data_IF_739861962393
#
_entry.id   IF_739861962393
#
_cell.length_a   1.000
_cell.length_b   1.000
_cell.length_c   1.000
_cell.angle_alpha   90.00
_cell.angle_beta   90.00
_cell.angle_gamma   90.00
#
_symmetry.space_group_name_H-M   'P 1'
#
loop_
_entity.id
_entity.type
_entity.pdbx_description
1 polymer ?
#
# COMPACT_ATOMS: atom_id res chain seq x y z
N UNK A 1 2.81 -15.69 36.49
CA UNK A 1 1.60 -14.84 35.99
C UNK A 1 2.82 -15.30 34.65
N UNK A 2 1.98 -15.96 33.24
CA UNK A 2 2.06 -16.42 32.40
C UNK A 2 1.88 -14.76 31.26
N UNK A 3 3.25 -14.02 30.79
CA UNK A 3 3.54 -12.75 30.38
C UNK A 3 2.97 -13.46 28.66
N UNK A 4 1.82 -13.61 28.91
CA UNK A 4 1.39 -13.71 27.04
C UNK A 4 1.48 -12.43 26.71
N UNK A 5 2.28 -12.27 25.89
CA UNK A 5 2.53 -11.21 24.80
C UNK A 5 1.15 -10.86 23.77
N UNK A 6 1.19 -9.29 23.44
CA UNK A 6 0.10 -9.23 22.48
C UNK A 6 0.06 -10.37 20.97
N UNK A 7 1.56 -10.63 20.77
CA UNK A 7 1.50 -11.35 19.81
C UNK A 7 1.44 -12.86 19.64
N UNK A 8 1.09 -13.27 21.17
CA UNK A 8 0.41 -14.64 20.91
C UNK A 8 -1.01 -14.80 21.53
N UNK A 9 -1.13 -13.32 21.62
CA UNK A 9 -3.06 -13.18 21.74
C UNK A 9 -3.54 -12.98 20.04
N UNK A 10 -2.72 -12.02 19.32
CA UNK A 10 -2.94 -12.20 17.82
C UNK A 10 -2.69 -13.36 17.04
N UNK A 11 -2.02 -14.50 17.15
CA UNK A 11 -1.43 -15.83 16.57
C UNK A 11 -2.62 -16.57 16.80
N UNK A 12 -3.26 -16.17 18.57
CA UNK A 12 -4.23 -17.47 18.91
C UNK A 12 -5.96 -17.31 18.72
N UNK A 13 -5.84 -15.65 18.26
CA UNK A 13 -7.45 -15.31 17.06
C UNK A 13 -7.05 -15.07 16.06
N UNK A 14 -6.00 -15.19 14.93
CA UNK A 14 -6.01 -15.11 13.72
C UNK A 14 -5.84 -14.09 13.40
N UNK A 15 -5.18 -13.11 14.36
CA UNK A 15 -5.34 -11.29 13.84
C UNK A 15 -3.86 -10.96 13.08
N UNK A 16 -4.05 -10.73 11.88
CA UNK A 16 -2.29 -10.71 11.06
C UNK A 16 -1.71 -9.63 12.30
N UNK A 17 -0.65 -10.20 12.71
CA UNK A 17 0.22 -9.52 13.43
C UNK A 17 0.69 -7.99 12.32
N UNK A 18 0.56 -7.17 13.03
CA UNK A 18 0.86 -5.62 12.49
C UNK A 18 2.48 -5.68 12.05
N UNK A 19 2.79 -5.81 10.75
CA UNK A 19 3.99 -5.84 9.66
C UNK A 19 4.99 -4.94 11.02
N UNK A 20 6.72 -5.96 10.85
CA UNK A 20 7.70 -5.47 11.69
C UNK A 20 7.66 -3.82 11.26
N UNK A 21 7.88 -3.81 10.66
CA UNK A 21 8.27 -2.29 9.51
C UNK A 21 7.36 -1.33 10.51
N UNK A 22 6.11 -1.66 10.57
CA UNK A 22 4.94 -0.48 10.78
C UNK A 22 5.01 -0.33 12.20
N UNK A 23 4.89 -1.33 13.06
CA UNK A 23 5.84 -1.62 14.29
C UNK A 23 7.12 -0.79 14.75
N UNK A 24 8.10 -0.88 14.15
CA UNK A 24 9.26 -0.10 13.96
C UNK A 24 8.96 1.54 14.02
N UNK A 25 8.35 1.91 12.64
CA UNK A 25 7.97 3.17 12.48
C UNK A 25 6.90 3.77 13.67
N UNK A 26 6.08 2.92 14.06
CA UNK A 26 4.73 3.39 15.00
C UNK A 26 5.52 3.24 16.36
N UNK A 27 6.41 3.14 16.70
CA UNK A 27 7.11 3.03 18.25
C UNK A 27 8.12 4.59 17.74
N UNK A 28 8.84 4.97 16.86
CA UNK A 28 9.52 5.59 16.53
C UNK A 28 8.30 7.18 16.53
N UNK A 29 7.69 7.17 15.96
CA UNK A 29 6.73 8.39 15.58
C UNK A 29 5.80 8.75 17.45
N UNK A 30 5.85 7.14 17.75
CA UNK A 30 5.55 8.18 19.73
C UNK A 30 6.65 8.62 20.15
N UNK A 31 7.78 8.43 19.83
CA UNK A 31 9.00 9.31 20.64
C UNK A 31 9.03 10.97 19.91
N UNK A 32 8.38 11.58 21.37
CA UNK A 32 8.75 13.38 20.86
C UNK A 32 9.68 13.35 20.63
N UNK A 33 10.63 13.34 21.02
CA UNK A 33 12.20 13.89 20.41
C UNK A 33 13.56 13.19 19.37
N UNK A 34 12.50 12.36 18.71
CA UNK A 34 13.36 11.40 17.66
C UNK A 34 14.14 12.08 16.62
N UNK A 35 15.23 12.15 16.32
CA UNK A 35 16.09 13.09 15.63
C UNK A 35 15.54 12.55 14.28
N UNK A 36 16.50 13.08 13.46
CA UNK A 36 16.68 12.58 11.55
C UNK A 36 17.17 11.44 11.74
N UNK A 37 18.69 11.49 12.58
CA UNK A 37 19.83 10.65 12.76
C UNK A 37 19.21 9.22 13.54
N UNK A 38 18.07 9.51 14.09
CA UNK A 38 17.35 8.12 14.81
C UNK A 38 16.63 7.72 13.96
N UNK A 39 15.60 8.63 12.73
CA UNK A 39 14.83 7.32 11.53
C UNK A 39 16.22 7.39 10.90
N UNK A 40 16.82 7.73 10.77
CA UNK A 40 17.80 7.40 9.45
C UNK A 40 18.49 6.19 9.51
N UNK A 41 18.99 5.92 11.32
CA UNK A 41 19.74 4.47 11.69
C UNK A 41 18.63 3.49 11.28
N UNK A 42 17.13 3.69 12.17
CA UNK A 42 16.12 3.05 12.15
C UNK A 42 16.00 2.24 10.48
N UNK A 43 15.97 3.08 9.55
CA UNK A 43 15.27 3.00 8.19
C UNK A 43 16.50 2.29 7.37
N UNK A 44 17.77 2.34 8.05
CA UNK A 44 19.02 1.69 7.27
C UNK A 44 19.30 0.12 7.86
N UNK A 45 18.51 0.14 8.68
CA UNK A 45 18.74 -1.21 8.87
C UNK A 45 17.27 -2.98 8.43
N UNK A 46 16.52 -1.93 6.89
CA UNK A 46 15.58 -2.16 6.70
C UNK A 46 16.14 -1.71 5.17
N UNK A 47 16.31 -2.78 4.28
CA UNK A 47 17.31 -2.63 2.68
C UNK A 47 15.82 -2.09 1.87
N UNK A 48 14.75 -2.77 2.24
CA UNK A 48 13.89 -2.93 1.22
C UNK A 48 13.30 -0.92 1.33
N UNK A 49 12.85 -1.04 2.51
CA UNK A 49 12.76 0.61 2.82
C UNK A 49 13.50 1.69 2.45
N UNK A 50 15.25 1.52 2.55
CA UNK A 50 15.85 2.35 2.01
C UNK A 50 16.07 2.35 0.83
N UNK A 51 15.95 0.84 0.09
CA UNK A 51 15.91 1.16 -1.38
C UNK A 51 14.74 2.39 -1.93
N UNK A 52 13.49 2.20 -1.19
CA UNK A 52 12.02 2.60 -1.12
C UNK A 52 12.73 4.37 -1.24
N UNK A 53 13.13 4.75 0.01
CA UNK A 53 13.37 5.76 -0.04
C UNK A 53 14.24 6.91 -0.47
N UNK A 54 15.71 5.92 -1.48
CA UNK A 54 16.36 6.38 -2.09
C UNK A 54 15.23 6.57 -3.41
N UNK A 55 14.82 5.63 -3.52
CA UNK A 55 13.69 5.76 -5.17
C UNK A 55 12.77 7.14 -4.82
N UNK A 56 12.05 7.16 -4.17
CA UNK A 56 11.51 8.30 -4.25
C UNK A 56 11.80 9.21 -3.94
N UNK A 57 13.13 9.53 -3.58
CA UNK A 57 13.64 10.81 -3.16
C UNK A 57 14.55 10.97 -4.38
N UNK A 58 14.52 10.64 -5.51
CA UNK A 58 15.01 10.31 -6.96
C UNK A 58 14.03 10.01 -7.87
N UNK A 59 12.86 11.20 -8.18
CA UNK A 59 11.84 10.83 -9.05
C UNK A 59 12.47 10.95 -10.23
N UNK A 60 12.95 11.49 -10.90
CA UNK A 60 13.50 11.90 -12.23
C UNK A 60 14.58 10.94 -12.70
N UNK A 61 15.16 9.79 -11.61
CA UNK A 61 15.71 9.13 -11.92
C UNK A 61 15.49 7.70 -13.30
N UNK A 62 16.31 7.34 -14.02
CA UNK A 62 16.14 6.21 -14.88
C UNK A 62 16.51 4.64 -14.14
N UNK A 63 17.53 4.92 -13.66
CA UNK A 63 18.40 4.02 -13.13
C UNK A 63 18.76 4.35 -11.31
N UNK A 64 19.42 3.06 -10.69
CA UNK A 64 19.90 3.62 -9.48
C UNK A 64 21.83 4.59 -9.92
N UNK A 65 22.29 4.65 -11.01
CA UNK A 65 23.58 5.34 -11.24
C UNK A 65 23.32 6.88 -11.68
N UNK A 66 22.01 6.69 -11.13
CA UNK A 66 20.74 8.50 -11.79
C UNK A 66 20.54 9.44 -10.22
N UNK A 67 20.92 8.48 -9.35
CA UNK A 67 20.34 8.93 -7.89
C UNK A 67 21.57 9.93 -7.99
N UNK A 68 20.94 10.97 -7.13
CA UNK A 68 21.54 12.44 -7.11
C UNK A 68 21.59 12.27 -5.70
N UNK A 69 20.53 12.00 -4.74
CA UNK A 69 20.41 11.33 -3.27
C UNK A 69 20.79 9.92 -3.24
N UNK A 70 21.35 9.42 -2.16
CA UNK A 70 22.60 8.39 -2.08
C UNK A 70 22.38 7.93 -0.64
N UNK A 71 22.23 8.87 0.10
CA UNK A 71 21.74 8.73 1.72
C UNK A 71 20.57 8.77 2.07
N UNK A 72 20.44 7.71 3.20
CA UNK A 72 18.95 7.97 3.74
C UNK A 72 18.92 9.11 4.10
N UNK A 73 19.76 9.78 5.01
CA UNK A 73 19.39 11.47 5.85
C UNK A 73 19.29 12.35 4.77
N UNK A 74 20.06 11.91 3.78
CA UNK A 74 19.78 13.58 2.57
C UNK A 74 18.02 13.14 1.78
N UNK A 75 18.27 11.79 1.67
CA UNK A 75 16.46 11.40 1.35
C UNK A 75 15.49 12.01 2.20
N UNK A 76 15.67 11.32 3.56
CA UNK A 76 14.63 11.87 4.90
C UNK A 76 14.62 13.39 4.79
N UNK A 77 15.73 14.25 4.32
CA UNK A 77 15.86 15.97 4.68
C UNK A 77 15.14 16.27 3.36
N UNK A 78 15.07 15.58 1.93
CA UNK A 78 14.55 15.91 1.08
C UNK A 78 13.09 15.33 1.01
N UNK A 79 12.52 14.44 1.47
CA UNK A 79 10.99 13.60 1.02
C UNK A 79 10.53 14.05 2.82
N UNK A 80 10.97 14.56 3.45
CA UNK A 80 10.63 14.56 4.62
C UNK A 80 10.13 12.64 5.52
N UNK A 81 10.14 12.90 7.09
CA UNK A 81 9.77 11.98 7.92
C UNK A 81 9.00 11.06 7.51
N UNK A 82 7.50 11.81 7.31
CA UNK A 82 5.82 11.83 6.92
C UNK A 82 6.47 10.81 6.06
N UNK A 83 7.18 11.01 4.54
CA UNK A 83 7.03 10.18 3.48
C UNK A 83 7.81 8.44 3.86
N UNK A 84 8.97 8.52 4.40
CA UNK A 84 9.64 7.31 4.84
C UNK A 84 8.38 6.55 5.50
N UNK A 85 7.79 7.20 6.43
CA UNK A 85 6.57 6.55 7.19
C UNK A 85 5.41 6.14 5.54
N UNK A 86 5.00 6.95 5.32
CA UNK A 86 4.09 6.01 3.58
C UNK A 86 4.86 5.14 3.03
N UNK A 87 6.38 5.15 2.67
CA UNK A 87 6.72 4.18 2.19
C UNK A 87 7.29 2.82 2.47
N UNK A 88 6.71 2.97 4.06
CA UNK A 88 6.84 1.77 5.24
C UNK A 88 5.60 1.14 5.14
N UNK A 89 4.63 1.76 5.10
CA UNK A 89 3.29 1.61 4.68
C UNK A 89 2.84 0.80 2.78
N UNK A 90 3.78 0.69 2.26
CA UNK A 90 3.53 -0.35 0.70
C UNK A 90 3.58 -1.27 1.64
N UNK A 91 4.18 -1.78 1.95
CA UNK A 91 4.30 -3.39 2.35
C UNK A 91 2.20 -3.82 3.06
N UNK A 92 1.67 -3.12 3.62
CA UNK A 92 0.19 -3.30 4.07
C UNK A 92 -0.09 -3.19 2.55
N UNK A 93 -0.11 -2.36 2.02
CA UNK A 93 -1.21 -1.94 0.68
C UNK A 93 -0.78 -3.20 -0.33
N UNK A 94 0.47 -3.34 -0.63
CA UNK A 94 0.47 -4.63 -1.37
C UNK A 94 0.09 -6.17 -0.70
N UNK A 95 0.22 -6.26 0.70
CA UNK A 95 -0.40 -7.05 1.48
C UNK A 95 -2.12 -7.31 0.78
N UNK A 96 -2.45 -5.80 1.04
CA UNK A 96 -3.83 -5.89 1.27
C UNK A 96 -4.39 -6.34 -0.45
N UNK A 97 -3.62 -6.10 -1.81
CA UNK A 97 -3.44 -6.16 -2.71
C UNK A 97 -3.80 -7.79 -2.99
N UNK A 98 -2.81 -8.24 -2.75
CA UNK A 98 -2.43 -9.57 -2.25
C UNK A 98 -3.62 -10.29 -2.24
N UNK A 99 -4.02 -10.03 -0.80
CA UNK A 99 -5.05 -10.89 0.06
C UNK A 99 -6.30 -10.65 -0.71
N UNK A 100 -6.56 -9.02 -1.70
CA UNK A 100 -7.97 -9.04 -2.13
C UNK A 100 -7.87 -9.78 -3.38
N UNK A 101 -7.40 -10.01 -3.98
CA UNK A 101 -7.21 -11.05 -5.52
C UNK A 101 -7.12 -12.41 -4.89
N UNK A 102 -6.79 -12.77 -3.81
CA UNK A 102 -6.55 -14.78 -3.40
C UNK A 102 -7.86 -14.77 -2.88
N UNK A 103 -8.26 -13.68 -2.21
CA UNK A 103 -9.83 -14.49 -1.47
C UNK A 103 -11.14 -13.86 -1.78
N UNK A 104 -10.69 -13.04 -2.65
CA UNK A 104 -12.27 -12.34 -3.15
C UNK A 104 -12.15 -12.44 -4.87
N UNK A 105 -10.77 -12.72 -5.23
CA UNK A 105 -11.12 -13.12 -6.59
C UNK A 105 -10.36 -14.54 -6.97
N UNK A 106 -9.76 -15.34 -5.91
CA UNK A 106 -9.40 -16.27 -6.36
C UNK A 106 -8.23 -16.65 -7.81
N UNK A 107 -7.33 -15.29 -7.51
CA UNK A 107 -6.47 -14.95 -8.06
C UNK A 107 -4.83 -14.75 -6.81
N UNK A 108 -3.67 -15.64 -7.32
CA UNK A 108 -3.05 -15.97 -6.72
C UNK A 108 -2.07 -14.56 -7.82
N UNK A 109 -1.60 -13.33 -7.46
CA UNK A 109 -0.59 -12.32 -7.94
C UNK A 109 0.78 -12.60 -7.59
N UNK A 110 1.52 -12.45 -8.75
CA UNK A 110 3.09 -12.51 -8.85
C UNK A 110 3.42 -10.84 -9.06
N UNK A 111 4.31 -10.66 -7.74
CA UNK A 111 4.94 -9.20 -7.92
C UNK A 111 5.75 -9.80 -8.81
N UNK A 112 5.85 -8.25 -9.42
CA UNK A 112 7.21 -8.27 -10.40
C UNK A 112 7.70 -7.16 -9.87
N UNK A 113 9.38 -6.76 -10.59
CA UNK A 113 10.03 -5.63 -10.44
C UNK A 113 9.59 -4.37 -11.38
N UNK A 114 9.52 -3.20 -10.24
CA UNK A 114 9.46 -2.26 -11.43
C UNK A 114 10.01 -1.98 -12.74
N UNK A 115 11.12 -2.16 -12.81
CA UNK A 115 12.28 -2.28 -14.13
C UNK A 115 11.87 -3.33 -15.46
N UNK A 116 10.54 -4.30 -14.34
CA UNK A 116 10.16 -5.96 -15.17
C UNK A 116 9.12 -5.41 -15.64
N UNK A 117 8.61 -4.60 -15.79
CA UNK A 117 6.99 -3.95 -15.73
C UNK A 117 7.05 -3.38 -17.35
N UNK A 118 6.57 -3.66 -18.26
CA UNK A 118 5.80 -2.56 -19.24
C UNK A 118 4.87 -1.74 -19.24
N UNK A 119 5.13 -0.63 -19.81
CA UNK A 119 3.80 0.29 -19.48
C UNK A 119 2.40 -0.45 -20.03
N UNK A 120 1.33 -0.40 -19.33
CA UNK A 120 0.09 -0.47 -19.90
C UNK A 120 -0.26 0.04 -21.17
N UNK A 121 -0.18 -0.35 -22.28
CA UNK A 121 0.01 0.34 -23.70
C UNK A 121 -1.94 0.37 -24.13
N UNK A 122 -2.65 -1.28 -23.08
CA UNK A 122 -4.12 -0.79 -23.79
C UNK A 122 -4.85 -0.23 -22.97
N UNK A 123 -5.84 -0.79 -23.19
CA UNK A 123 -7.30 0.48 -22.39
C UNK A 123 -7.33 0.19 -21.54
N UNK A 124 -7.52 0.91 -20.30
CA UNK A 124 -7.07 0.77 -18.96
C UNK A 124 -8.28 1.59 -18.17
N UNK A 125 -8.77 1.40 -16.71
CA UNK A 125 -9.73 1.89 -15.93
C UNK A 125 -8.39 2.10 -15.00
N UNK A 126 -8.64 3.31 -14.38
CA UNK A 126 -7.98 3.92 -13.35
C UNK A 126 -8.68 4.01 -11.93
N UNK A 127 -9.39 3.09 -11.11
CA UNK A 127 -9.65 3.41 -9.73
C UNK A 127 -8.94 4.27 -8.55
N UNK A 128 -9.30 5.40 -8.50
CA UNK A 128 -8.80 5.97 -7.30
C UNK A 128 -9.17 6.02 -5.89
N UNK A 129 -9.00 6.06 -5.17
CA UNK A 129 -9.15 6.23 -3.14
C UNK A 129 -8.49 6.89 -2.54
N UNK A 130 -8.98 8.58 -2.41
CA UNK A 130 -7.84 9.32 -1.13
C UNK A 130 -8.35 8.95 -0.13
N UNK A 131 -7.43 8.99 1.24
CA UNK A 131 -7.51 9.03 2.16
C UNK A 131 -6.71 9.92 2.87
N UNK A 132 -7.66 10.63 4.46
CA UNK A 132 -6.89 11.61 5.21
C UNK A 132 -7.17 11.52 6.64
N UNK A 133 -6.07 12.30 7.06
CA UNK A 133 -6.32 12.55 8.71
C UNK A 133 -4.99 12.49 9.02
N UNK A 134 -4.44 11.75 9.95
CA UNK A 134 -3.08 11.89 10.41
C UNK A 134 -2.04 10.74 9.70
N UNK A 135 -2.62 10.27 8.01
CA UNK A 135 -1.99 10.01 7.14
C UNK A 135 -3.27 10.30 6.01
N UNK A 136 -2.26 10.98 4.91
CA UNK A 136 -3.42 12.06 3.81
C UNK A 136 -2.30 10.58 2.67
N UNK A 137 -3.05 10.83 1.52
CA UNK A 137 -2.46 9.93 0.39
C UNK A 137 -3.54 9.50 -0.85
N UNK A 138 -2.90 9.68 -1.33
CA UNK A 138 -3.70 8.82 -2.90
C UNK A 138 -3.34 7.31 -3.17
N UNK A 139 -4.34 6.20 -3.30
CA UNK A 139 -4.02 5.14 -3.89
C UNK A 139 -4.59 4.84 -5.31
N UNK A 140 -4.45 4.40 -6.09
CA UNK A 140 -4.55 4.25 -7.69
C UNK A 140 -4.75 2.67 -7.37
N UNK A 141 -5.58 2.21 -8.84
CA UNK A 141 -5.85 0.82 -8.55
C UNK A 141 -5.78 1.12 -10.66
N UNK A 142 -5.15 0.25 -11.56
CA UNK A 142 -4.57 0.43 -12.89
C UNK A 142 -4.96 -1.24 -13.20
N UNK A 143 -5.76 -1.19 -14.15
CA UNK A 143 -6.28 -2.19 -14.74
C UNK A 143 -6.25 -2.41 -16.43
N UNK A 144 -5.91 -3.59 -16.92
CA UNK A 144 -6.43 -3.28 -18.39
C UNK A 144 -7.96 -3.57 -18.09
N UNK A 145 -9.05 -2.49 -19.08
CA UNK A 145 -10.27 -3.13 -19.19
C UNK A 145 -10.82 -4.70 -19.43
N UNK A 146 -10.02 -4.94 -20.25
CA UNK A 146 -10.68 -6.55 -20.25
C UNK A 146 -10.47 -7.24 -18.88
N UNK A 147 -10.32 -6.94 -18.09
CA UNK A 147 -10.05 -7.58 -17.15
C UNK A 147 -11.44 -7.32 -16.59
N UNK A 148 -12.34 -6.33 -16.44
CA UNK A 148 -13.48 -5.90 -15.82
C UNK A 148 -14.61 -7.05 -15.89
N UNK A 149 -14.96 -7.76 -16.28
CA UNK A 149 -15.64 -8.73 -16.82
C UNK A 149 -15.44 -9.79 -15.91
N UNK A 150 -14.03 -10.52 -15.56
CA UNK A 150 -13.74 -11.10 -14.54
C UNK A 150 -13.81 -10.98 -13.38
N UNK A 151 -14.08 -9.59 -12.83
CA UNK A 151 -14.06 -8.53 -11.82
C UNK A 151 -15.42 -9.24 -11.32
N UNK A 152 -16.68 -8.65 -12.47
CA UNK A 152 -17.93 -8.29 -12.14
C UNK A 152 -18.58 -10.02 -11.99
N UNK A 153 -18.02 -11.22 -12.50
CA UNK A 153 -18.25 -12.69 -12.46
C UNK A 153 -17.85 -13.14 -11.00
N UNK A 154 -16.50 -12.51 -10.50
CA UNK A 154 -15.91 -13.28 -9.27
C UNK A 154 -16.19 -12.65 -8.29
N UNK A 155 -16.19 -10.82 -8.03
CA UNK A 155 -16.77 -10.06 -6.69
C UNK A 155 -18.44 -10.31 -6.48
N UNK A 156 -19.19 -9.97 -7.21
CA UNK A 156 -20.50 -9.66 -7.33
C UNK A 156 -21.38 -11.10 -8.06
N UNK A 157 -20.80 -12.18 -8.95
CA UNK A 157 -21.72 -12.67 -10.12
C UNK A 157 -22.74 -12.45 -10.62
N UNK A 158 -22.08 -11.56 -11.66
CA UNK A 158 -22.24 -10.93 -12.49
C UNK A 158 -22.14 -11.34 -13.46
N UNK A 159 -23.01 -11.58 -14.95
CA UNK A 159 -22.82 -12.05 -16.27
C UNK A 159 -22.02 -10.78 -16.84
N UNK A 160 -20.59 -11.40 -18.09
CA UNK A 160 -20.18 -10.84 -18.73
C UNK A 160 -20.75 -9.29 -19.57
N UNK A 161 -22.10 -9.78 -20.04
CA UNK A 161 -23.07 -8.61 -20.96
C UNK A 161 -23.08 -7.44 -19.50
N UNK A 162 -23.54 -7.55 -18.12
CA UNK A 162 -23.99 -6.78 -17.61
C UNK A 162 -22.50 -6.00 -17.58
N UNK A 163 -21.44 -6.28 -17.95
CA UNK A 163 -20.52 -4.92 -17.42
C UNK A 163 -20.06 -4.35 -18.99
N UNK A 164 -20.87 -4.51 -19.98
CA UNK A 164 -21.27 -3.65 -20.94
C UNK A 164 -22.10 -1.93 -20.57
N UNK A 165 -22.29 -2.06 -19.25
CA UNK A 165 -22.75 -0.91 -18.88
C UNK A 165 -21.75 -0.40 -17.84
N UNK A 166 -21.67 1.02 -18.15
CA UNK A 166 -20.48 1.48 -17.55
C UNK A 166 -20.39 1.82 -16.13
N UNK A 167 -21.78 2.38 -16.10
CA UNK A 167 -22.28 2.57 -14.07
C UNK A 167 -22.18 0.51 -13.47
N UNK A 168 -22.44 -0.38 -13.58
CA UNK A 168 -22.12 -1.08 -13.67
C UNK A 168 -20.78 -2.19 -13.26
N UNK A 169 -19.82 -1.35 -14.46
CA UNK A 169 -18.72 -1.59 -14.70
C UNK A 169 -18.10 -1.02 -13.19
N UNK A 170 -18.13 0.37 -13.24
CA UNK A 170 -17.64 1.68 -12.18
C UNK A 170 -18.01 1.12 -10.81
N UNK A 171 -18.86 0.37 -10.74
CA UNK A 171 -19.36 -0.07 -9.47
C UNK A 171 -18.33 -1.01 -8.92
N UNK A 172 -18.42 -2.24 -9.76
CA UNK A 172 -17.44 -3.51 -9.34
C UNK A 172 -15.76 -2.77 -9.35
N UNK A 173 -15.56 -2.17 -9.96
CA UNK A 173 -14.19 -1.49 -9.87
C UNK A 173 -14.01 -1.04 -8.43
N UNK A 174 -15.09 -0.18 -8.03
CA UNK A 174 -14.91 0.70 -6.31
C UNK A 174 -15.02 -0.23 -5.67
N UNK A 175 -15.49 -1.06 -5.83
CA UNK A 175 -16.16 -2.48 -4.96
C UNK A 175 -14.70 -3.10 -4.35
N UNK A 176 -13.76 -3.51 -5.56
CA UNK A 176 -12.74 -4.17 -5.81
C UNK A 176 -11.80 -3.08 -4.74
N UNK A 177 -11.82 -1.60 -5.02
CA UNK A 177 -11.13 0.05 -4.59
C UNK A 177 -11.28 -0.22 -3.27
N UNK A 178 -12.46 -0.72 -2.77
CA UNK A 178 -12.78 -0.42 -1.39
C UNK A 178 -12.06 -1.76 -0.37
N UNK A 179 -12.29 -2.70 -1.11
CA UNK A 179 -11.71 -3.96 -0.38
C UNK A 179 -10.01 -3.86 -0.07
N UNK A 180 -9.24 -3.67 -0.96
CA UNK A 180 -8.08 -3.21 -1.29
C UNK A 180 -7.73 -2.04 0.15
N UNK A 181 -8.28 -1.06 -0.38
CA UNK A 181 -8.06 0.14 0.80
C UNK A 181 -8.67 0.36 2.42
N UNK A 182 -10.15 -0.59 2.42
CA UNK A 182 -10.66 -1.09 3.49
C UNK A 182 -9.32 -1.43 4.25
N UNK A 183 -8.79 -2.84 3.95
CA UNK A 183 -7.95 -3.57 4.75
C UNK A 183 -6.64 -2.45 5.00
N UNK A 184 -6.14 -1.76 4.11
CA UNK A 184 -4.73 -0.86 3.97
C UNK A 184 -4.81 0.45 5.12
N UNK A 185 -6.48 0.59 5.24
CA UNK A 185 -6.74 1.55 6.38
C UNK A 185 -6.99 0.64 7.88
N UNK A 186 -7.32 -0.40 7.96
CA UNK A 186 -6.93 -0.54 9.40
C UNK A 186 -6.03 -0.88 9.41
N UNK A 187 -5.07 -1.59 8.48
CA UNK A 187 -3.27 -1.53 9.09
C UNK A 187 -2.52 0.28 9.33
N UNK A 188 -3.33 0.69 8.69
CA UNK A 188 -3.13 2.70 8.98
C UNK A 188 -3.77 2.65 10.53
N UNK A 189 -4.89 2.32 11.04
CA UNK A 189 -5.49 2.69 12.03
C UNK A 189 -4.91 2.23 13.06
N UNK A 190 -4.89 0.54 13.19
CA UNK A 190 -3.68 0.09 14.50
C UNK A 190 -2.16 0.18 14.14
N UNK A 191 -1.81 0.93 13.31
CA UNK A 191 -0.54 1.62 13.62
C UNK A 191 -0.66 3.16 14.42
N UNK A 192 -1.76 3.35 14.40
CA UNK A 192 -1.97 4.47 15.28
C UNK A 192 -2.15 6.32 14.43
N UNK A 193 -1.95 5.79 12.90
CA UNK A 193 -2.35 6.31 11.53
C UNK A 193 -3.73 6.87 11.17
N UNK A 194 -4.43 6.85 12.19
CA UNK A 194 -6.56 7.01 11.90
C UNK A 194 -6.46 8.03 10.61
N UNK A 195 -7.26 7.37 9.94
CA UNK A 195 -8.05 8.11 8.68
C UNK A 195 -8.93 8.13 7.86
N UNK A 196 -9.63 8.48 7.07
CA UNK A 196 -11.19 8.18 6.98
C UNK A 196 -10.63 8.12 5.36
N UNK A 197 -11.60 7.34 4.60
CA UNK A 197 -11.13 7.18 3.38
C UNK A 197 -12.45 8.26 2.37
N UNK A 198 -12.34 8.33 1.09
CA UNK A 198 -13.48 9.14 0.45
C UNK A 198 -13.55 7.71 -0.50
N UNK A 199 -15.32 8.17 -0.83
CA UNK A 199 -15.63 7.08 -2.00
C UNK A 199 -14.49 6.85 -3.17
N UNK A 200 -14.43 5.76 -3.89
CA UNK A 200 -13.38 5.61 -5.16
C UNK A 200 -14.06 6.40 -5.87
N UNK A 201 -12.92 6.46 -6.91
CA UNK A 201 -13.34 7.42 -8.28
C UNK A 201 -13.01 6.41 -9.29
N UNK A 202 -13.32 6.45 -10.56
CA UNK A 202 -13.17 5.09 -11.50
C UNK A 202 -12.99 6.21 -12.82
#
# INVERSE_FOLDING_TARGET
MLNITTEDIAKKFGLESVPESVKRLSQLLGKRDASTEDFANLISQDKDLTERLLRAANPRAESEEDYTTTTVEDALGRTGMSSALLLAMSDPLIRAVHKSFALMLKIELKALAPNALDPLKEEHVLGEVSFSGKATGLVHLRLPKAFVPLLGERLLNLAAADMEDEATANDVIGELCNMIVGNFKSNLCDAGLTCKLSPPKI
#
